data_IF_278387536804
#
_entry.id   IF_278387536804
#
_cell.length_a   1.000
_cell.length_b   1.000
_cell.length_c   1.000
_cell.angle_alpha   90.00
_cell.angle_beta   90.00
_cell.angle_gamma   90.00
#
_symmetry.space_group_name_H-M   'P 1'
#
loop_
_entity.id
_entity.type
_entity.pdbx_description
1 polymer ?
#
# COMPACT_ATOMS: atom_id res chain seq x y z
N UNK A 1 34.95 11.25 10.18
CA UNK A 1 34.13 10.05 11.45
C UNK A 1 34.56 10.95 12.65
N UNK A 2 33.48 11.20 13.34
CA UNK A 2 33.17 12.01 14.25
C UNK A 2 33.89 11.87 15.10
N UNK A 3 34.70 10.30 15.59
CA UNK A 3 35.47 9.78 16.80
C UNK A 3 36.35 8.91 16.41
N UNK A 4 37.20 8.67 17.10
CA UNK A 4 38.32 7.78 16.47
C UNK A 4 38.07 6.20 16.65
N UNK A 5 36.47 6.03 17.34
CA UNK A 5 35.94 5.12 17.40
C UNK A 5 35.41 4.87 16.06
N UNK A 6 34.38 5.46 15.39
CA UNK A 6 33.96 5.61 14.37
C UNK A 6 34.73 5.47 13.01
N UNK A 7 36.09 6.00 13.32
CA UNK A 7 36.88 5.70 12.40
C UNK A 7 37.48 4.48 12.05
N UNK A 8 37.42 3.99 13.27
CA UNK A 8 38.29 2.74 13.40
C UNK A 8 37.38 1.25 12.80
N UNK A 9 35.81 1.45 12.91
CA UNK A 9 34.87 0.78 12.56
C UNK A 9 34.44 0.77 11.08
N UNK A 10 34.90 2.05 10.25
CA UNK A 10 34.21 2.22 8.88
C UNK A 10 35.79 1.92 8.63
N UNK A 11 37.66 1.60 8.98
CA UNK A 11 38.48 0.92 8.79
C UNK A 11 38.45 -0.31 8.60
N UNK A 12 37.88 -1.23 9.79
CA UNK A 12 37.16 -2.93 9.66
C UNK A 12 36.10 -3.00 8.69
N UNK A 13 34.96 -2.00 8.37
CA UNK A 13 34.20 -2.68 7.30
C UNK A 13 35.07 -2.41 5.60
N UNK A 14 35.82 -1.18 5.53
CA UNK A 14 36.56 -1.11 4.19
C UNK A 14 37.36 -2.14 4.13
N UNK A 15 38.36 -2.53 4.97
CA UNK A 15 39.09 -3.93 4.94
C UNK A 15 38.30 -5.33 4.78
N UNK A 16 37.19 -5.38 5.36
CA UNK A 16 36.24 -6.78 5.07
C UNK A 16 36.08 -6.76 3.35
N UNK A 17 35.39 -5.60 3.35
CA UNK A 17 34.57 -5.70 2.15
C UNK A 17 35.82 -5.77 0.69
N UNK A 18 36.64 -5.24 0.96
CA UNK A 18 38.14 -5.11 -0.01
C UNK A 18 38.86 -6.52 -0.02
N UNK A 19 38.64 -7.46 1.07
CA UNK A 19 39.54 -9.02 1.60
C UNK A 19 38.14 -9.63 0.59
N UNK A 20 36.73 -9.71 0.60
CA UNK A 20 35.87 -10.25 -0.30
C UNK A 20 35.99 -9.97 -1.49
N UNK A 21 36.60 -8.78 -1.93
CA UNK A 21 36.68 -8.63 -3.57
C UNK A 21 38.19 -9.62 -3.26
N UNK A 22 38.76 -10.21 -2.92
CA UNK A 22 39.95 -10.62 -3.43
C UNK A 22 41.24 -9.71 -3.27
N UNK A 23 41.01 -8.31 -2.98
CA UNK A 23 42.11 -7.70 -3.13
C UNK A 23 42.90 -7.71 -1.38
N UNK A 24 44.27 -7.38 -1.16
CA UNK A 24 44.76 -7.32 -0.07
C UNK A 24 44.88 -5.95 0.09
N UNK A 25 44.91 -5.46 1.69
CA UNK A 25 44.91 -4.08 2.17
C UNK A 25 46.08 -4.12 3.42
N UNK A 26 47.14 -3.43 3.02
CA UNK A 26 48.27 -2.93 4.01
C UNK A 26 47.88 -1.45 5.12
N UNK A 27 48.33 -1.10 6.19
CA UNK A 27 48.17 -0.41 6.36
C UNK A 27 50.18 0.51 6.55
N UNK A 28 49.59 1.46 6.24
CA UNK A 28 50.84 2.51 5.98
C UNK A 28 51.18 2.79 7.01
N UNK A 29 51.95 2.12 8.19
CA UNK A 29 52.70 2.11 9.40
C UNK A 29 53.75 3.22 9.60
N UNK A 30 53.76 4.50 10.26
CA UNK A 30 54.63 5.57 9.90
C UNK A 30 54.70 6.30 8.95
N UNK A 31 54.01 5.62 7.94
CA UNK A 31 54.46 6.35 6.28
C UNK A 31 52.60 7.11 6.12
N UNK A 32 52.14 7.45 6.68
CA UNK A 32 51.16 8.49 6.45
C UNK A 32 51.09 9.51 5.54
N UNK A 33 51.91 10.54 6.46
CA UNK A 33 52.30 11.77 5.17
C UNK A 33 52.38 11.16 3.99
N UNK A 34 53.51 10.28 3.74
CA UNK A 34 53.53 10.14 2.09
C UNK A 34 52.62 9.73 1.62
N UNK A 35 51.40 8.46 2.55
CA UNK A 35 50.24 7.87 2.11
C UNK A 35 49.52 8.98 0.90
N UNK A 36 49.46 9.99 2.69
CA UNK A 36 48.60 11.43 1.67
C UNK A 36 49.09 11.94 1.12
N UNK A 37 50.14 12.53 0.43
CA UNK A 37 51.04 13.30 -0.74
C UNK A 37 50.87 12.60 -1.98
N UNK A 38 50.60 11.28 -1.42
CA UNK A 38 50.97 10.36 -3.11
C UNK A 38 49.03 10.39 -3.29
N UNK A 39 47.79 10.52 -2.64
CA UNK A 39 46.65 10.80 -3.21
C UNK A 39 46.32 12.10 -3.26
N UNK A 40 47.16 13.20 -2.95
CA UNK A 40 46.51 14.48 -3.58
C UNK A 40 47.29 14.67 -4.86
N UNK A 41 46.01 15.06 -5.98
CA UNK A 41 46.42 15.79 -7.05
C UNK A 41 47.43 16.46 -7.60
N UNK A 42 48.50 16.07 -7.10
CA UNK A 42 49.76 16.96 -7.33
C UNK A 42 51.01 16.20 -7.71
N UNK A 43 50.56 15.03 -8.42
CA UNK A 43 51.36 14.47 -9.91
C UNK A 43 52.61 13.69 -9.02
N UNK A 44 52.51 13.59 -7.78
CA UNK A 44 53.85 13.39 -7.19
C UNK A 44 53.90 11.99 -6.09
N UNK A 45 53.85 11.00 -6.53
CA UNK A 45 54.07 9.38 -6.27
C UNK A 45 55.21 9.05 -5.36
N UNK A 46 55.49 8.74 -4.05
CA UNK A 46 56.56 9.04 -3.31
C UNK A 46 56.64 6.96 -3.38
N UNK A 47 55.61 6.12 -3.42
CA UNK A 47 55.66 4.99 -3.92
C UNK A 47 55.58 4.34 -5.03
N UNK A 48 56.33 5.09 -5.83
CA UNK A 48 56.48 4.82 -7.60
C UNK A 48 57.02 3.21 -7.82
N UNK A 49 58.23 3.04 -7.29
CA UNK A 49 59.03 2.11 -7.26
C UNK A 49 58.33 0.62 -7.01
N UNK A 50 57.49 1.44 -5.79
CA UNK A 50 57.18 0.01 -4.64
C UNK A 50 55.47 -0.62 -4.99
N UNK A 51 54.45 -0.18 -5.31
CA UNK A 51 53.30 -0.10 -5.11
C UNK A 51 52.36 0.33 -6.49
N UNK A 52 53.49 0.90 -7.41
CA UNK A 52 52.88 1.27 -9.32
C UNK A 52 53.04 -0.16 -9.75
N UNK A 53 51.79 -0.37 -10.53
CA UNK A 53 51.68 -1.21 -11.40
C UNK A 53 51.17 -0.54 -12.84
N UNK A 54 51.44 -1.92 -13.82
CA UNK A 54 51.57 -1.23 -15.58
C UNK A 54 50.25 -1.86 -15.45
N UNK A 55 49.10 -1.20 -15.95
CA UNK A 55 47.72 -1.54 -16.52
C UNK A 55 47.84 -1.92 -17.67
N UNK A 56 47.17 -2.90 -18.74
CA UNK A 56 46.66 -2.38 -19.92
C UNK A 56 45.73 -1.16 -19.98
N UNK A 57 45.84 -0.75 -20.99
CA UNK A 57 44.82 0.71 -21.03
C UNK A 57 42.83 0.08 -21.06
N UNK A 58 42.55 -1.23 -21.66
CA UNK A 58 41.91 -1.73 -20.88
C UNK A 58 41.10 -1.85 -19.85
N UNK A 59 42.23 -1.99 -18.99
CA UNK A 59 41.59 -2.05 -17.77
C UNK A 59 41.55 -1.35 -16.83
N UNK A 60 42.52 0.37 -17.66
CA UNK A 60 42.10 1.14 -17.00
C UNK A 60 40.71 1.83 -17.24
N UNK A 61 39.89 1.83 -18.76
CA UNK A 61 39.28 2.11 -19.17
C UNK A 61 37.66 1.73 -18.59
N UNK A 62 38.35 0.42 -17.84
CA UNK A 62 37.30 -0.37 -16.93
C UNK A 62 37.16 0.38 -15.54
N UNK A 63 38.13 1.05 -15.42
CA UNK A 63 37.66 1.85 -13.86
C UNK A 63 37.18 2.97 -13.75
N UNK A 64 36.83 3.73 -15.30
CA UNK A 64 36.05 4.91 -15.91
C UNK A 64 34.68 4.88 -14.92
N UNK A 65 35.10 5.97 -13.91
CA UNK A 65 33.01 5.81 -13.01
C UNK A 65 32.47 6.55 -13.46
N UNK A 66 32.68 7.25 -15.08
CA UNK A 66 31.62 8.21 -15.46
C UNK A 66 30.62 7.14 -16.52
N UNK A 67 30.07 6.07 -16.48
CA UNK A 67 29.61 5.59 -17.12
C UNK A 67 28.09 5.62 -16.32
N UNK A 68 27.65 6.61 -15.55
CA UNK A 68 26.72 6.79 -14.91
C UNK A 68 25.53 7.61 -15.71
N UNK A 69 24.41 6.60 -15.84
CA UNK A 69 23.15 7.25 -16.85
C UNK A 69 22.47 8.44 -16.16
N UNK A 70 22.68 8.64 -14.79
CA UNK A 70 22.31 9.57 -13.86
C UNK A 70 20.69 9.34 -13.22
N UNK A 71 20.50 8.41 -13.38
CA UNK A 71 18.57 7.74 -13.80
C UNK A 71 18.21 6.39 -12.67
N UNK A 72 19.34 7.08 -11.30
CA UNK A 72 18.76 6.03 -10.08
C UNK A 72 18.66 6.41 -8.69
N UNK A 73 17.85 6.36 -8.25
CA UNK A 73 17.81 6.90 -7.33
C UNK A 73 18.81 6.44 -6.22
N UNK A 74 19.33 7.24 -5.08
CA UNK A 74 20.08 6.76 -4.15
C UNK A 74 20.07 5.52 -3.37
N UNK A 75 18.88 5.35 -3.19
CA UNK A 75 18.37 4.42 -2.35
C UNK A 75 17.27 3.93 -3.04
N UNK A 76 16.81 2.61 -2.78
CA UNK A 76 15.56 1.47 -3.19
C UNK A 76 15.19 0.76 -4.16
N UNK A 77 14.51 -0.04 -4.49
CA UNK A 77 14.51 -1.44 -4.65
C UNK A 77 15.81 -1.59 -6.12
N UNK A 78 16.59 -2.22 -5.95
CA UNK A 78 17.40 -2.91 -7.17
C UNK A 78 15.82 -3.57 -8.59
N UNK A 79 16.03 -2.79 -9.84
CA UNK A 79 15.20 -3.31 -10.97
C UNK A 79 15.91 -3.53 -11.78
N UNK A 80 17.26 -3.43 -11.75
CA UNK A 80 18.17 -3.92 -12.83
C UNK A 80 19.56 -3.20 -13.61
N UNK A 81 19.91 -3.36 -14.96
CA UNK A 81 20.83 -2.28 -15.01
C UNK A 81 20.58 -1.91 -16.29
N UNK A 82 21.29 -0.62 -16.62
CA UNK A 82 21.16 0.23 -18.06
C UNK A 82 21.76 -0.62 -18.88
N UNK A 83 21.99 0.11 -19.85
CA UNK A 83 22.77 -0.05 -21.59
C UNK A 83 24.40 -0.43 -20.78
N UNK A 84 24.63 0.79 -19.67
CA UNK A 84 26.14 0.75 -19.26
C UNK A 84 26.56 -0.04 -18.23
N UNK A 85 25.66 -0.84 -17.82
CA UNK A 85 25.96 -1.84 -16.65
C UNK A 85 25.62 -1.24 -15.30
N UNK A 86 25.13 -0.04 -15.15
CA UNK A 86 24.39 0.56 -14.33
C UNK A 86 23.44 0.51 -13.64
N UNK A 87 23.63 -0.39 -12.01
CA UNK A 87 22.78 -0.44 -11.09
C UNK A 87 21.74 0.65 -11.17
N UNK A 88 20.52 -0.10 -11.70
CA UNK A 88 19.15 0.95 -11.40
C UNK A 88 18.43 0.45 -10.27
N UNK A 89 18.47 1.46 -9.58
CA UNK A 89 17.47 1.59 -8.11
C UNK A 89 16.29 2.88 -8.20
N UNK A 90 14.83 1.97 -7.72
CA UNK A 90 13.47 2.76 -7.91
C UNK A 90 13.42 2.89 -6.22
N UNK A 91 13.18 4.09 -5.84
CA UNK A 91 12.49 4.52 -4.33
C UNK A 91 10.89 5.22 -4.59
N UNK A 92 10.51 4.20 -4.51
CA UNK A 92 8.91 4.52 -4.88
C UNK A 92 8.18 5.56 -4.04
N UNK A 93 8.76 5.61 -3.01
CA UNK A 93 8.32 7.27 -1.79
C UNK A 93 8.85 8.01 -2.04
N UNK A 94 10.15 8.04 -2.40
CA UNK A 94 10.71 9.59 -2.83
C UNK A 94 9.98 10.54 -4.12
N UNK A 95 9.80 11.69 -3.31
CA UNK A 95 8.91 13.14 -3.54
C UNK A 95 10.35 14.30 -4.18
N UNK A 96 10.22 14.15 -5.33
CA UNK A 96 11.74 15.40 -5.98
C UNK A 96 10.49 15.67 -7.38
N UNK A 97 11.29 16.82 -8.09
CA UNK A 97 10.71 17.69 -9.01
C UNK A 97 11.27 17.06 -10.27
N UNK A 98 11.04 15.94 -10.46
CA UNK A 98 10.83 14.63 -11.45
C UNK A 98 10.49 12.93 -11.18
N UNK A 99 9.37 13.16 -9.92
CA UNK A 99 8.61 12.44 -9.00
C UNK A 99 7.41 13.16 -8.55
N UNK A 100 6.68 13.27 -8.99
CA UNK A 100 5.51 14.27 -8.54
C UNK A 100 4.24 13.48 -8.05
N UNK A 101 4.73 11.60 -8.12
CA UNK A 101 3.76 10.86 -7.65
C UNK A 101 4.45 8.94 -7.63
N UNK A 102 3.73 8.13 -6.69
CA UNK A 102 4.37 7.11 -7.04
C UNK A 102 3.25 5.75 -8.00
N UNK A 103 2.79 6.37 -8.71
CA UNK A 103 2.59 6.03 -9.74
C UNK A 103 3.31 4.92 -11.05
N UNK A 104 3.12 4.02 -11.20
CA UNK A 104 3.84 2.81 -11.78
C UNK A 104 3.15 2.00 -12.96
N UNK A 105 3.71 2.27 -14.21
CA UNK A 105 2.88 1.79 -15.18
C UNK A 105 3.98 0.77 -15.84
N UNK A 106 3.36 -0.38 -15.59
CA UNK A 106 4.69 -1.71 -16.72
C UNK A 106 3.77 -1.96 -18.13
N UNK A 107 5.02 -1.48 -18.69
CA UNK A 107 3.71 -1.96 -20.31
C UNK A 107 5.16 -2.59 -21.15
N UNK A 108 4.37 -3.89 -21.60
CA UNK A 108 4.94 -4.75 -22.55
C UNK A 108 4.24 -5.93 -23.23
N UNK A 109 4.75 -6.36 -24.36
CA UNK A 109 3.80 -7.70 -25.05
C UNK A 109 4.01 -8.91 -23.85
N UNK A 110 3.02 -9.58 -23.95
CA UNK A 110 3.14 -11.13 -23.70
C UNK A 110 4.56 -11.91 -23.79
N UNK A 111 4.87 -12.67 -22.34
CA UNK A 111 6.26 -13.31 -22.59
C UNK A 111 7.31 -12.37 -22.38
N UNK A 112 7.34 -11.00 -21.95
CA UNK A 112 8.45 -10.16 -21.60
C UNK A 112 8.95 -9.68 -20.30
N UNK A 113 8.84 -10.60 -19.54
CA UNK A 113 8.67 -10.58 -18.18
C UNK A 113 7.90 -9.58 -16.84
N UNK A 114 7.04 -9.05 -17.74
CA UNK A 114 5.87 -7.76 -17.00
C UNK A 114 5.42 -8.44 -15.75
N UNK A 115 5.03 -9.63 -15.20
CA UNK A 115 4.47 -10.55 -14.11
C UNK A 115 5.42 -11.07 -13.37
N UNK A 116 6.70 -11.47 -14.10
CA UNK A 116 8.18 -11.43 -13.16
C UNK A 116 8.83 -10.06 -12.09
N UNK A 117 8.32 -9.05 -13.00
CA UNK A 117 9.43 -7.68 -12.58
C UNK A 117 8.21 -7.15 -11.31
N UNK A 118 7.00 -7.31 -11.93
CA UNK A 118 5.96 -7.40 -10.68
C UNK A 118 5.92 -8.30 -9.76
N UNK A 119 6.13 -9.50 -9.67
CA UNK A 119 6.34 -10.27 -8.19
C UNK A 119 7.68 -9.78 -7.66
N UNK A 120 8.93 -9.78 -8.33
CA UNK A 120 10.21 -8.88 -7.66
C UNK A 120 9.96 -7.54 -7.01
N UNK A 121 8.85 -6.67 -7.30
CA UNK A 121 8.31 -5.72 -7.00
C UNK A 121 7.97 -5.77 -5.84
N UNK A 122 6.80 -6.48 -5.39
CA UNK A 122 5.92 -6.97 -4.56
C UNK A 122 6.67 -7.82 -3.54
N UNK A 123 7.48 -8.68 -3.83
CA UNK A 123 8.50 -9.32 -2.76
C UNK A 123 9.15 -8.54 -1.98
N UNK A 124 9.61 -7.28 -2.71
CA UNK A 124 10.75 -6.42 -2.38
C UNK A 124 9.87 -5.39 -1.16
N UNK A 125 8.73 -4.76 -1.74
CA UNK A 125 7.64 -4.12 -0.89
C UNK A 125 7.54 -5.09 0.59
N UNK A 126 7.08 -6.18 0.36
CA UNK A 126 7.00 -6.54 1.37
C UNK A 126 8.17 -6.70 2.72
N UNK A 127 9.33 -7.36 2.46
CA UNK A 127 10.74 -7.42 2.64
C UNK A 127 10.70 -6.01 3.13
N UNK A 128 10.97 -4.58 2.56
CA UNK A 128 10.66 -3.71 3.31
C UNK A 128 10.17 -3.26 4.22
N UNK A 129 9.00 -3.94 5.10
CA UNK A 129 7.70 -3.84 5.38
C UNK A 129 6.62 -3.39 5.33
N UNK A 130 6.45 -3.23 3.76
CA UNK A 130 5.56 -2.21 3.37
C UNK A 130 4.36 -2.99 3.45
N UNK A 131 3.15 -2.59 3.36
CA UNK A 131 1.35 -3.09 3.72
C UNK A 131 1.53 -3.16 1.74
N UNK A 132 1.22 -4.52 1.56
CA UNK A 132 0.55 -4.65 -0.43
C UNK A 132 -0.68 -4.95 -0.17
N UNK A 133 -1.19 -4.50 -0.98
CA UNK A 133 -2.29 -4.83 -1.42
C UNK A 133 -2.62 -5.68 -3.28
N UNK A 134 -2.85 -6.50 -3.16
CA UNK A 134 -2.68 -6.53 -4.99
C UNK A 134 -4.11 -7.38 -5.00
N UNK A 135 -4.58 -7.12 -6.72
CA UNK A 135 -5.96 -7.51 -7.30
C UNK A 135 -5.06 -8.10 -8.46
N UNK A 136 -5.58 -9.74 -8.43
CA UNK A 136 -4.94 -10.76 -9.44
C UNK A 136 -6.21 -11.59 -10.35
N UNK A 137 -7.04 -10.60 -11.03
CA UNK A 137 -7.83 -11.60 -11.47
C UNK A 137 -7.43 -12.93 -12.68
N UNK A 138 -5.98 -13.10 -12.56
CA UNK A 138 -5.33 -14.11 -13.11
C UNK A 138 -5.34 -15.38 -12.46
N UNK A 139 -4.79 -15.10 -11.29
CA UNK A 139 -4.61 -15.96 -10.22
C UNK A 139 -3.08 -16.30 -10.33
N UNK A 140 -2.24 -15.10 -10.61
CA UNK A 140 -0.69 -15.62 -11.03
C UNK A 140 -0.08 -15.58 -9.36
N UNK A 141 -0.82 -14.62 -8.66
CA UNK A 141 0.34 -14.09 -7.06
C UNK A 141 -0.40 -15.43 -6.02
N UNK A 142 -1.26 -16.46 -6.35
CA UNK A 142 -1.57 -17.13 -5.09
C UNK A 142 0.00 -17.54 -4.48
N UNK A 143 0.82 -18.21 -5.12
CA UNK A 143 2.01 -19.00 -4.60
C UNK A 143 2.90 -18.08 -3.56
N UNK A 144 2.82 -16.79 -4.56
CA UNK A 144 3.75 -15.69 -4.50
C UNK A 144 3.53 -15.29 -2.55
N UNK A 145 2.16 -14.95 -2.56
CA UNK A 145 1.51 -14.27 -1.40
C UNK A 145 1.63 -15.08 -0.13
N UNK A 146 1.39 -16.61 -0.06
CA UNK A 146 1.27 -17.80 0.28
C UNK A 146 3.11 -18.03 0.67
N UNK A 147 4.13 -18.02 -0.14
CA UNK A 147 5.58 -17.95 0.42
C UNK A 147 5.75 -16.70 1.26
N UNK A 148 5.06 -15.24 0.90
CA UNK A 148 5.66 -14.12 1.76
C UNK A 148 4.99 -13.89 3.20
N UNK A 149 4.08 -15.23 3.23
CA UNK A 149 3.57 -15.46 4.55
C UNK A 149 2.06 -13.85 4.27
N UNK A 150 1.70 -13.95 3.30
CA UNK A 150 0.40 -13.08 3.40
C UNK A 150 -0.98 -14.07 2.92
N UNK A 151 -2.25 -12.99 2.73
CA UNK A 151 -3.44 -13.79 2.91
C UNK A 151 -4.23 -14.10 1.10
N UNK A 152 -4.02 -14.74 0.62
CA UNK A 152 -4.38 -14.61 -0.75
C UNK A 152 -6.12 -15.35 -0.19
N UNK A 153 -6.91 -14.26 -1.00
CA UNK A 153 -8.75 -14.08 -0.77
C UNK A 153 -9.39 -14.64 -2.28
N UNK A 154 -9.54 -16.04 -2.68
CA UNK A 154 -10.04 -15.80 -3.65
C UNK A 154 -11.65 -16.01 -3.14
N UNK A 155 -12.52 -14.48 -3.71
CA UNK A 155 -13.97 -14.22 -4.03
C UNK A 155 -14.56 -15.54 -4.54
N UNK A 156 -14.22 -16.19 -5.16
CA UNK A 156 -14.77 -16.54 -6.59
C UNK A 156 -15.38 -18.31 -5.34
N UNK A 157 -14.35 -18.70 -4.39
CA UNK A 157 -14.80 -20.06 -3.85
C UNK A 157 -15.73 -19.59 -2.97
N UNK A 158 -16.46 -18.43 -2.17
CA UNK A 158 -17.38 -17.97 -1.11
C UNK A 158 -17.19 -18.03 0.09
N UNK A 159 -15.71 -18.93 0.53
CA UNK A 159 -15.23 -18.79 1.93
C UNK A 159 -14.72 -16.67 2.53
N UNK A 160 -14.76 -16.24 2.04
CA UNK A 160 -14.38 -15.04 2.53
C UNK A 160 -15.96 -14.00 2.00
N UNK A 161 -16.17 -13.14 3.29
CA UNK A 161 -16.68 -12.63 3.22
C UNK A 161 -16.38 -11.17 3.45
N UNK A 162 -16.83 -9.86 3.25
CA UNK A 162 -16.42 -8.28 3.25
C UNK A 162 -18.18 -7.91 3.44
N UNK A 163 -17.93 -7.42 4.60
CA UNK A 163 -19.15 -6.82 5.19
C UNK A 163 -18.94 -5.49 5.15
N UNK A 164 -19.97 -4.38 3.78
CA UNK A 164 -19.79 -3.13 3.17
C UNK A 164 -20.21 -2.60 4.62
N UNK A 165 -21.23 -3.05 5.53
CA UNK A 165 -21.61 -2.06 6.44
C UNK A 165 -21.12 -1.98 7.47
N UNK A 166 -19.56 -2.25 7.98
CA UNK A 166 -18.72 -2.50 8.65
C UNK A 166 -17.73 -1.02 8.65
N UNK A 167 -17.95 0.36 9.21
CA UNK A 167 -17.46 1.63 9.14
C UNK A 167 -15.93 1.24 9.22
N UNK A 168 -15.06 1.76 7.97
CA UNK A 168 -14.06 2.20 7.56
C UNK A 168 -13.11 3.01 8.07
N UNK A 169 -11.92 2.94 8.48
CA UNK A 169 -11.37 4.40 8.69
C UNK A 169 -11.21 5.21 7.62
N UNK A 170 -11.02 6.13 7.60
CA UNK A 170 -10.82 7.07 6.10
C UNK A 170 -9.63 7.92 6.54
N UNK A 171 -8.43 7.63 7.68
CA UNK A 171 -7.46 8.56 8.03
C UNK A 171 -7.76 9.72 8.77
N UNK A 172 -8.25 10.86 8.31
CA UNK A 172 -8.52 12.23 8.79
C UNK A 172 -9.86 12.39 10.52
N UNK A 173 -10.58 11.65 9.65
CA UNK A 173 -12.16 11.38 10.63
C UNK A 173 -11.18 11.15 12.01
N UNK A 174 -10.64 9.83 12.00
CA UNK A 174 -10.00 9.09 13.22
C UNK A 174 -9.15 9.88 14.25
N UNK A 175 -8.60 11.27 13.65
CA UNK A 175 -8.24 12.09 14.78
C UNK A 175 -8.58 12.64 15.90
N UNK A 176 -8.13 12.29 17.00
CA UNK A 176 -8.96 13.13 18.25
C UNK A 176 -8.71 14.11 17.89
N UNK A 177 -9.97 14.89 17.82
CA UNK A 177 -10.21 15.97 18.09
C UNK A 177 -9.77 17.08 19.32
N UNK A 178 -9.12 17.80 19.92
CA UNK A 178 -8.61 18.32 21.01
C UNK A 178 -10.06 18.65 21.27
N UNK A 179 -9.66 18.52 22.71
CA UNK A 179 -11.27 18.47 23.71
C UNK A 179 -11.77 20.48 23.58
N UNK A 180 -11.00 21.34 22.91
CA UNK A 180 -10.89 22.56 22.80
C UNK A 180 -11.76 22.76 21.35
N UNK A 181 -11.47 21.97 20.59
CA UNK A 181 -12.05 21.86 19.29
C UNK A 181 -13.72 21.98 18.95
N UNK A 182 -14.23 23.61 18.50
CA UNK A 182 -16.20 23.57 18.78
C UNK A 182 -16.54 22.27 17.77
N UNK A 183 -17.80 22.18 18.32
CA UNK A 183 -18.52 21.27 17.64
C UNK A 183 -18.78 21.39 16.23
N UNK A 184 -18.48 22.66 15.91
CA UNK A 184 -18.96 23.34 14.11
C UNK A 184 -18.09 22.51 13.49
N UNK A 185 -16.55 21.84 14.06
CA UNK A 185 -15.73 22.19 13.04
C UNK A 185 -15.44 20.25 12.89
N UNK A 186 -16.35 19.61 14.64
CA UNK A 186 -16.75 17.78 14.27
C UNK A 186 -17.56 17.34 12.84
N UNK A 187 -17.88 18.36 12.34
CA UNK A 187 -18.72 17.76 10.75
C UNK A 187 -18.76 16.87 10.54
N UNK A 188 -16.83 15.79 10.50
CA UNK A 188 -16.88 14.67 9.71
C UNK A 188 -16.62 13.66 10.65
N UNK A 189 -17.42 12.86 10.90
CA UNK A 189 -17.37 11.93 11.48
C UNK A 189 -17.18 10.34 10.84
N UNK A 190 -16.88 9.66 11.20
CA UNK A 190 -16.37 8.02 10.98
C UNK A 190 -17.57 7.76 10.37
N UNK A 191 -18.67 7.87 10.57
CA UNK A 191 -20.10 7.58 10.39
C UNK A 191 -20.37 7.96 9.14
N UNK A 192 -20.32 9.31 9.01
CA UNK A 192 -20.80 10.19 8.24
C UNK A 192 -19.87 9.74 6.72
N UNK A 193 -18.74 9.52 7.01
CA UNK A 193 -18.05 9.41 6.16
C UNK A 193 -18.16 7.74 5.48
N UNK A 194 -18.04 6.77 6.28
CA UNK A 194 -18.73 5.91 5.72
C UNK A 194 -20.13 5.65 5.06
N UNK A 195 -20.73 6.36 5.41
CA UNK A 195 -22.35 6.61 4.78
C UNK A 195 -22.51 7.09 3.41
N UNK A 196 -21.23 8.04 3.14
CA UNK A 196 -20.72 8.47 2.19
C UNK A 196 -20.17 7.76 0.80
N UNK A 197 -19.53 6.61 1.52
CA UNK A 197 -18.88 5.74 0.72
C UNK A 197 -19.56 4.77 0.55
N UNK A 198 -20.83 4.44 1.37
CA UNK A 198 -21.81 3.25 0.58
C UNK A 198 -22.72 3.56 -0.15
N UNK A 199 -22.84 5.04 -0.24
CA UNK A 199 -23.43 5.65 -1.63
C UNK A 199 -22.86 5.32 -2.31
N UNK A 200 -21.50 5.56 -2.86
CA UNK A 200 -20.47 5.55 -3.78
C UNK A 200 -20.82 4.28 -4.49
N UNK A 201 -20.56 2.93 -3.24
CA UNK A 201 -20.28 2.04 -3.34
C UNK A 201 -21.46 1.39 -4.11
N UNK A 202 -22.99 1.89 -3.63
CA UNK A 202 -24.20 1.47 -3.87
C UNK A 202 -24.37 1.72 -5.55
N UNK A 203 -23.72 2.87 -5.98
CA UNK A 203 -23.81 3.63 -7.29
C UNK A 203 -23.11 2.30 -7.75
N UNK A 204 -22.16 2.01 -7.40
CA UNK A 204 -21.14 1.52 -8.42
C UNK A 204 -21.50 0.17 -8.90
N UNK A 205 -22.44 -0.42 -7.80
CA UNK A 205 -23.20 -1.85 -7.55
C UNK A 205 -24.05 -1.66 -8.84
N UNK A 206 -25.42 -0.85 -8.84
CA UNK A 206 -25.94 -1.07 -9.53
C UNK A 206 -26.59 0.12 -10.33
N UNK A 207 -25.90 1.07 -10.17
CA UNK A 207 -26.45 2.70 -10.73
C UNK A 207 -27.35 3.15 -10.19
N UNK A 208 -27.58 2.90 -9.29
CA UNK A 208 -29.11 3.67 -8.49
C UNK A 208 -29.13 5.53 -8.53
N UNK A 209 -30.64 5.74 -9.07
CA UNK A 209 -30.46 7.18 -8.81
C UNK A 209 -30.41 7.77 -7.45
N UNK A 210 -29.76 9.20 -7.45
CA UNK A 210 -29.79 9.73 -6.45
C UNK A 210 -30.85 9.92 -5.49
N UNK A 211 -32.54 9.64 -5.82
CA UNK A 211 -33.41 9.58 -4.97
C UNK A 211 -33.44 8.42 -4.10
N UNK A 212 -32.79 7.51 -4.52
CA UNK A 212 -33.00 6.05 -4.43
C UNK A 212 -31.28 5.87 -3.23
N UNK A 213 -30.47 7.00 -3.42
CA UNK A 213 -29.40 6.97 -2.72
C UNK A 213 -29.57 7.52 -1.57
N UNK A 214 -29.97 8.84 -1.38
CA UNK A 214 -31.03 9.59 -0.63
C UNK A 214 -31.99 8.73 0.23
N UNK A 215 -32.85 8.47 -0.18
CA UNK A 215 -33.47 7.07 0.70
C UNK A 215 -32.96 6.19 1.59
N UNK A 216 -31.69 5.29 0.98
CA UNK A 216 -30.75 4.60 1.44
C UNK A 216 -29.90 5.39 2.63
N UNK A 217 -29.37 6.71 2.14
CA UNK A 217 -28.73 7.34 3.69
C UNK A 217 -29.52 7.58 4.59
N UNK A 218 -30.94 7.51 4.40
CA UNK A 218 -32.08 7.43 5.55
C UNK A 218 -32.15 6.14 5.84
N UNK A 219 -32.29 5.44 5.33
CA UNK A 219 -32.36 3.59 6.16
C UNK A 219 -31.10 3.57 6.65
N UNK A 220 -30.37 3.26 5.93
CA UNK A 220 -28.58 3.20 6.51
C UNK A 220 -28.41 4.29 8.12
N UNK A 221 -29.18 5.02 8.38
CA UNK A 221 -28.89 6.19 9.39
C UNK A 221 -30.08 5.42 10.82
N UNK A 222 -31.08 4.96 10.22
CA UNK A 222 -31.68 4.12 11.07
C UNK A 222 -31.25 2.99 11.54
N UNK A 223 -30.55 2.81 10.92
CA UNK A 223 -29.85 1.33 10.88
C UNK A 223 -29.01 0.74 11.61
N UNK A 224 -27.81 2.05 11.53
CA UNK A 224 -26.86 2.27 12.18
C UNK A 224 -27.43 2.58 13.79
N UNK A 225 -28.38 3.31 14.11
CA UNK A 225 -28.90 3.76 15.60
C UNK A 225 -29.38 2.59 16.01
N UNK A 226 -30.11 1.93 15.63
CA UNK A 226 -30.61 0.51 16.38
C UNK A 226 -29.55 -0.57 16.52
N UNK A 227 -28.54 -0.45 15.65
CA UNK A 227 -27.29 -1.25 16.25
C UNK A 227 -27.03 -0.61 17.17
N UNK A 228 -27.16 0.20 18.52
CA UNK A 228 -26.29 1.67 19.03
C UNK A 228 -24.82 2.43 18.33
N UNK A 229 -25.18 2.44 16.97
CA UNK A 229 -23.46 3.12 16.01
C UNK A 229 -23.99 4.38 16.38
N UNK A 230 -23.39 5.91 16.30
CA UNK A 230 -23.63 6.71 16.54
C UNK A 230 -22.17 7.46 15.81
N UNK A 231 -22.37 8.81 15.64
CA UNK A 231 -20.85 9.33 15.65
C UNK A 231 -20.45 9.53 16.75
N UNK A 232 -20.63 9.15 18.15
CA UNK A 232 -19.86 9.34 18.78
C UNK A 232 -19.81 8.08 19.21
N UNK A 233 -19.62 7.01 18.82
CA UNK A 233 -19.18 5.82 18.95
C UNK A 233 -17.77 5.31 18.85
N UNK A 234 -17.43 5.00 19.73
CA UNK A 234 -15.82 4.18 20.46
C UNK A 234 -15.52 2.94 19.53
N UNK A 235 -15.09 2.68 18.25
CA UNK A 235 -14.74 2.14 17.29
C UNK A 235 -13.94 1.09 17.73
N UNK A 236 -13.27 1.16 18.43
CA UNK A 236 -11.39 0.35 19.07
C UNK A 236 -12.30 -0.55 19.86
N UNK A 237 -13.33 -0.38 20.32
CA UNK A 237 -14.23 -0.94 21.58
C UNK A 237 -15.37 -2.07 20.44
N UNK A 238 -15.66 -2.32 19.39
CA UNK A 238 -16.57 -3.22 18.47
C UNK A 238 -16.02 -3.80 18.04
N UNK A 239 -16.15 -4.81 17.89
CA UNK A 239 -15.91 -6.02 17.10
C UNK A 239 -16.44 -6.21 15.78
N UNK A 240 -16.26 -6.99 14.94
CA UNK A 240 -16.52 -7.03 13.60
C UNK A 240 -18.32 -7.82 14.02
N UNK A 241 -18.59 -8.87 14.31
CA UNK A 241 -19.93 -9.29 14.92
C UNK A 241 -20.84 -8.44 15.30
N UNK A 242 -20.05 -6.65 15.83
CA UNK A 242 -21.34 -5.51 16.60
C UNK A 242 -22.08 -5.05 15.55
N UNK A 243 -21.34 -5.05 14.09
CA UNK A 243 -22.47 -4.31 13.16
C UNK A 243 -23.67 -4.81 12.46
N UNK A 244 -23.85 -3.98 12.18
CA UNK A 244 -25.02 -4.73 11.19
C UNK A 244 -24.41 -5.71 9.95
N UNK A 245 -25.37 -6.60 9.19
CA UNK A 245 -25.19 -6.95 8.26
C UNK A 245 -25.78 -6.86 7.03
N UNK A 246 -25.84 -7.39 5.66
CA UNK A 246 -26.68 -7.28 4.77
C UNK A 246 -28.00 -7.74 4.66
N UNK A 247 -28.45 -8.46 5.82
CA UNK A 247 -29.60 -9.53 5.52
C UNK A 247 -30.96 -8.11 6.48
N UNK A 248 -29.53 -7.39 7.74
CA UNK A 248 -30.34 -6.51 8.79
C UNK A 248 -30.66 -5.22 7.52
N UNK A 249 -30.00 -5.01 6.75
CA UNK A 249 -30.15 -3.83 5.87
C UNK A 249 -31.50 -4.34 5.34
N UNK A 250 -31.52 -5.48 4.52
CA UNK A 250 -32.57 -5.77 4.03
C UNK A 250 -33.97 -5.61 4.46
N UNK A 251 -34.03 -6.59 5.89
CA UNK A 251 -34.91 -6.84 6.75
C UNK A 251 -35.82 -5.17 7.18
N UNK A 252 -34.81 -4.26 7.37
CA UNK A 252 -35.20 -3.08 7.83
C UNK A 252 -35.93 -2.53 6.70
N UNK A 253 -35.08 -2.21 5.17
CA UNK A 253 -35.86 -1.62 4.23
C UNK A 253 -37.40 -2.71 3.71
N UNK A 254 -37.65 -4.02 3.66
CA UNK A 254 -38.71 -4.32 3.46
C UNK A 254 -40.03 -4.76 5.35
N UNK A 255 -39.19 -4.47 5.91
CA UNK A 255 -40.14 -3.22 7.05
C UNK A 255 -40.83 -2.28 6.74
N UNK A 256 -40.26 -1.10 6.37
CA UNK A 256 -40.19 0.22 5.68
C UNK A 256 -41.24 0.11 5.33
N UNK A 257 -40.55 -1.07 3.53
CA UNK A 257 -41.62 -0.86 2.58
C UNK A 257 -43.39 -1.53 2.84
N UNK A 258 -43.70 -2.35 3.68
CA UNK A 258 -44.73 -3.03 4.06
C UNK A 258 -45.34 -2.48 5.04
N UNK A 259 -44.57 -1.58 5.81
CA UNK A 259 -45.52 -0.64 6.83
C UNK A 259 -45.53 0.70 6.24
N UNK A 260 -45.56 0.87 5.00
CA UNK A 260 -45.62 2.32 4.27
C UNK A 260 -47.38 2.66 4.16
N UNK A 261 -47.73 3.39 4.41
CA UNK A 261 -49.01 3.95 4.84
C UNK A 261 -49.53 5.54 3.64
N UNK A 262 -49.54 5.32 3.06
CA UNK A 262 -50.71 6.42 2.03
C UNK A 262 -50.86 8.20 2.46
N UNK A 263 -51.30 7.71 3.65
CA UNK A 263 -51.46 9.20 4.93
C UNK A 263 -50.56 9.81 5.30
N UNK A 264 -49.27 9.09 5.54
CA UNK A 264 -48.63 9.68 6.18
C UNK A 264 -47.50 10.68 5.24
N UNK A 265 -46.97 11.65 6.04
CA UNK A 265 -46.17 12.58 5.22
C UNK A 265 -45.11 11.92 5.42
N UNK A 266 -44.43 10.72 4.32
CA UNK A 266 -42.91 10.04 4.39
C UNK A 266 -42.45 11.16 3.50
N UNK A 267 -40.81 10.93 3.98
CA UNK A 267 -39.84 11.36 3.33
C UNK A 267 -39.41 10.86 1.98
N UNK A 268 -39.71 9.49 1.87
CA UNK A 268 -39.51 8.88 0.42
C UNK A 268 -41.01 8.22 0.05
N UNK A 269 -40.84 7.48 -1.22
CA UNK A 269 -41.83 7.31 -1.87
C UNK A 269 -41.70 5.69 -1.49
N UNK A 270 -42.87 4.73 -1.80
CA UNK A 270 -43.18 3.45 -1.99
C UNK A 270 -42.47 2.81 -2.92
N UNK A 271 -42.61 3.32 -4.24
CA UNK A 271 -41.91 2.66 -5.12
C UNK A 271 -40.50 3.02 -5.08
N UNK A 272 -40.12 4.37 -4.77
CA UNK A 272 -38.23 4.31 -4.23
C UNK A 272 -37.67 3.31 -3.37
N UNK A 273 -38.79 2.73 -1.98
CA UNK A 273 -38.51 1.63 -1.20
C UNK A 273 -38.61 0.08 -2.01
N UNK A 274 -39.55 -0.11 -2.96
CA UNK A 274 -39.65 -0.68 -3.89
C UNK A 274 -38.45 -1.35 -4.60
N UNK A 275 -37.96 -0.02 -5.17
CA UNK A 275 -37.02 -0.41 -6.32
C UNK A 275 -35.20 -0.85 -5.30
N UNK A 276 -35.55 -0.44 -4.37
CA UNK A 276 -34.02 -0.39 -3.72
C UNK A 276 -34.12 -2.35 -2.86
N UNK A 277 -35.86 -2.68 -2.46
CA UNK A 277 -35.37 -3.71 -2.21
C UNK A 277 -35.54 -4.77 -3.27
N UNK A 278 -35.91 -4.84 -4.33
CA UNK A 278 -35.59 -5.26 -5.59
C UNK A 278 -34.25 -5.70 -5.91
N UNK A 279 -33.63 -3.76 -5.92
CA UNK A 279 -32.03 -3.46 -6.39
C UNK A 279 -31.47 -4.31 -5.49
N UNK A 280 -31.44 -4.47 -4.00
CA UNK A 280 -30.46 -5.00 -3.23
C UNK A 280 -30.38 -6.56 -2.81
N UNK A 281 -31.35 -6.94 -3.43
CA UNK A 281 -32.22 -8.39 -2.99
C UNK A 281 -30.96 -9.76 -3.40
N UNK A 282 -30.51 -9.59 -4.66
CA UNK A 282 -29.30 -10.20 -5.00
C UNK A 282 -27.77 -10.23 -4.40
N UNK A 283 -27.84 -8.88 -3.39
CA UNK A 283 -26.71 -8.98 -2.76
C UNK A 283 -26.58 -9.65 -1.37
N UNK A 284 -27.81 -9.00 -0.47
CA UNK A 284 -28.30 -9.50 0.40
C UNK A 284 -29.13 -11.19 0.61
N UNK A 285 -29.89 -11.35 -0.13
CA UNK A 285 -30.91 -12.37 0.34
C UNK A 285 -30.11 -13.90 -1.11
N UNK A 286 -30.17 -13.16 -2.31
CA UNK A 286 -29.91 -13.77 -3.41
C UNK A 286 -28.02 -14.30 -3.52
N UNK A 287 -28.21 -14.94 -5.46
CA UNK A 287 -26.41 -15.38 -4.99
C UNK A 287 -25.41 -14.84 -5.13
N UNK A 288 -25.59 -13.11 -4.60
CA UNK A 288 -24.15 -12.62 -4.34
C UNK A 288 -24.08 -12.25 -2.64
N UNK A 289 -25.17 -12.93 -1.87
CA UNK A 289 -25.27 -13.15 0.05
C UNK A 289 -24.11 -13.57 -0.02
N UNK A 290 -23.37 -14.28 -0.45
CA UNK A 290 -22.13 -15.38 0.06
C UNK A 290 -20.82 -14.40 -0.03
N UNK A 291 -21.06 -13.61 -0.72
CA UNK A 291 -19.49 -12.36 -0.68
C UNK A 291 -19.85 -11.66 0.17
N UNK A 292 -20.96 -10.35 0.85
CA UNK A 292 -21.44 -9.94 1.35
C UNK A 292 -22.71 -9.51 2.22
N UNK A 293 -23.12 -10.73 2.77
CA UNK A 293 -23.96 -10.86 3.85
C UNK A 293 -23.59 -11.95 5.11
N UNK A 294 -22.82 -11.14 5.61
CA UNK A 294 -22.16 -11.48 6.87
C UNK A 294 -21.00 -11.01 7.32
N UNK A 295 -20.51 -11.28 8.85
CA UNK A 295 -18.96 -10.24 9.24
C UNK A 295 -17.95 -10.80 7.88
N UNK A 296 -17.34 -9.34 8.06
CA UNK A 296 -16.07 -9.58 7.35
C UNK A 296 -15.25 -10.59 8.28
N UNK A 297 -14.26 -11.42 7.72
CA UNK A 297 -13.49 -12.91 8.07
C UNK A 297 -12.31 -12.69 7.31
N UNK A 298 -11.77 -11.61 6.67
CA UNK A 298 -10.72 -11.58 6.58
C UNK A 298 -9.67 -11.03 7.40
N UNK A 299 -8.65 -11.43 7.41
CA UNK A 299 -7.43 -11.46 8.40
C UNK A 299 -6.68 -10.10 7.92
N UNK A 300 -6.08 -9.11 8.33
CA UNK A 300 -5.73 -7.82 7.73
C UNK A 300 -4.23 -8.27 8.29
N UNK A 301 -3.83 -8.94 6.86
CA UNK A 301 -2.12 -9.24 6.73
C UNK A 301 -1.82 -7.45 6.19
N UNK A 302 -0.12 -7.92 6.27
CA UNK A 302 0.18 -7.36 5.40
C UNK A 302 0.81 -7.35 3.84
N UNK A 303 0.39 -8.22 4.07
CA UNK A 303 0.22 -8.72 2.25
C UNK A 303 -1.19 -9.56 2.06
N UNK A 304 -2.01 -8.66 1.31
CA UNK A 304 -3.32 -9.08 0.88
C UNK A 304 -3.22 -9.38 -0.80
N UNK A 305 -3.47 -10.44 -1.51
CA UNK A 305 -3.92 -10.54 -2.83
C UNK A 305 -5.31 -11.02 -2.65
N UNK A 306 -6.11 -10.59 -4.14
CA UNK A 306 -7.86 -10.67 -4.50
C UNK A 306 -7.96 -11.22 -5.41
#
# INVERSE_FOLDING_TARGET
ADSMQKLRELQSEIQMELTRSKMSVDRLTLRQKEGFLTVLPVGYNIFREQFERVLPASSVANLYPFNYSGKTDPKGLFIGRDKYGTNILVDFDRRAEDKTNSNCLILGNSGQGKSFLLKLILTNLRESGKRVISLDPEAEYEELTKALGGCYIDFMSGEYIINPLEPKSFGDADKEYDQFTPEAFRRVTRLSQHIAYLKDFFRAYKDFSDEQLDTLEIILSILYQNFGITNYTDYDKLKPTDYPIMEDLYALLEKEYKGYQHNQKNIYREETLQELCLGLHSMCVGTESKYFNGHTNIIDDTFLCF
#
